data_IF_467407669631
#
_entry.id   IF_467407669631
#
_cell.length_a   1.000
_cell.length_b   1.000
_cell.length_c   1.000
_cell.angle_alpha   90.00
_cell.angle_beta   90.00
_cell.angle_gamma   90.00
#
_symmetry.space_group_name_H-M   'P 1'
#
loop_
_entity.id
_entity.type
_entity.pdbx_description
1 polymer ?
#
# COMPACT_ATOMS: atom_id res chain seq x y z
N UNK A 1 41.66 21.50 -52.77
CA UNK A 1 41.37 20.64 -54.00
C UNK A 1 40.24 19.47 -52.85
N UNK A 2 39.59 19.73 -52.48
CA UNK A 2 38.60 19.07 -51.67
C UNK A 2 38.05 18.17 -52.71
N UNK A 3 37.82 16.34 -52.79
CA UNK A 3 36.98 15.81 -53.16
C UNK A 3 35.39 15.75 -52.53
N UNK A 4 34.22 16.22 -53.38
CA UNK A 4 33.27 15.84 -52.98
C UNK A 4 32.96 14.74 -53.62
N UNK A 5 32.58 13.35 -52.71
CA UNK A 5 32.32 12.05 -53.11
C UNK A 5 30.94 11.76 -52.58
N UNK A 6 30.05 11.87 -54.29
CA UNK A 6 28.82 11.26 -53.98
C UNK A 6 28.59 10.33 -53.84
N UNK A 7 28.10 9.74 -52.63
CA UNK A 7 27.24 8.53 -52.38
C UNK A 7 25.79 8.45 -52.72
N UNK A 8 25.39 8.03 -54.11
CA UNK A 8 24.25 7.17 -54.47
C UNK A 8 24.07 6.24 -53.88
N UNK A 9 23.60 6.16 -52.64
CA UNK A 9 22.62 5.34 -52.19
C UNK A 9 21.70 4.12 -53.45
N UNK A 10 22.46 3.01 -53.61
CA UNK A 10 21.70 2.11 -54.51
C UNK A 10 20.77 1.65 -53.29
N UNK A 11 19.55 1.73 -53.54
CA UNK A 11 18.38 0.78 -53.21
C UNK A 11 18.49 -0.53 -53.40
N UNK A 12 18.75 -1.53 -53.17
CA UNK A 12 19.24 -2.99 -53.34
C UNK A 12 17.60 -3.49 -53.78
N UNK A 13 17.02 -3.64 -55.04
CA UNK A 13 16.12 -4.54 -55.37
C UNK A 13 15.99 -5.77 -54.79
N UNK A 14 14.91 -5.95 -54.06
CA UNK A 14 14.68 -7.24 -53.52
C UNK A 14 14.28 -7.84 -54.43
N UNK A 15 15.64 -9.15 -54.64
CA UNK A 15 15.13 -10.03 -55.51
C UNK A 15 14.14 -11.33 -54.97
N UNK A 16 13.19 -11.34 -55.97
CA UNK A 16 11.92 -12.57 -55.70
C UNK A 16 13.08 -13.76 -55.22
N UNK A 17 12.46 -15.01 -54.51
CA UNK A 17 13.06 -15.65 -54.28
C UNK A 17 13.14 -16.21 -56.23
N UNK A 18 13.83 -17.42 -56.17
CA UNK A 18 14.13 -18.03 -58.06
C UNK A 18 12.78 -18.81 -58.03
N UNK A 19 12.80 -18.73 -59.19
CA UNK A 19 11.42 -19.43 -59.70
C UNK A 19 11.74 -20.75 -59.89
N UNK A 20 12.60 -20.97 -59.91
CA UNK A 20 13.60 -22.53 -59.55
C UNK A 20 13.73 -23.40 -57.80
N UNK A 21 12.89 -22.69 -57.29
CA UNK A 21 12.89 -23.09 -55.55
C UNK A 21 11.94 -23.95 -55.69
N UNK A 22 11.67 -25.01 -55.28
CA UNK A 22 10.82 -25.85 -55.25
C UNK A 22 9.68 -25.83 -53.93
N UNK A 23 10.18 -25.26 -52.84
CA UNK A 23 9.56 -24.98 -51.51
C UNK A 23 9.10 -23.16 -51.32
N UNK A 24 9.17 -22.58 -52.95
CA UNK A 24 8.09 -21.53 -52.53
C UNK A 24 6.86 -21.23 -52.31
N UNK A 25 5.62 -22.54 -52.34
CA UNK A 25 4.35 -22.18 -51.73
C UNK A 25 4.70 -22.67 -50.22
N UNK A 26 5.79 -23.06 -49.45
CA UNK A 26 5.85 -23.99 -48.27
C UNK A 26 6.13 -25.71 -48.94
N UNK A 27 6.08 -26.52 -47.49
CA UNK A 27 5.83 -27.73 -47.61
C UNK A 27 5.23 -28.61 -46.65
N UNK A 28 5.08 -30.06 -46.51
CA UNK A 28 4.93 -31.00 -45.69
C UNK A 28 5.43 -31.92 -45.43
N UNK A 29 5.24 -32.53 -43.79
CA UNK A 29 6.20 -33.43 -44.11
C UNK A 29 5.37 -35.28 -44.21
N UNK A 30 5.56 -36.01 -44.83
CA UNK A 30 5.28 -37.25 -45.55
C UNK A 30 6.20 -38.23 -44.94
N UNK A 31 5.45 -39.03 -43.76
CA UNK A 31 6.03 -39.98 -43.67
C UNK A 31 6.44 -40.85 -44.21
N UNK A 32 7.66 -41.42 -44.48
CA UNK A 32 8.44 -42.62 -45.27
C UNK A 32 9.64 -42.82 -44.43
N UNK A 33 9.24 -44.17 -43.97
CA UNK A 33 9.70 -45.49 -43.24
C UNK A 33 10.91 -45.53 -43.89
N UNK A 34 12.18 -45.33 -43.33
CA UNK A 34 13.07 -46.27 -43.85
C UNK A 34 13.69 -47.82 -43.15
N UNK A 35 14.56 -48.51 -43.58
CA UNK A 35 14.95 -49.35 -42.64
C UNK A 35 16.04 -48.97 -41.92
N UNK A 36 16.71 -47.73 -41.85
CA UNK A 36 17.46 -47.46 -40.69
C UNK A 36 16.52 -46.66 -39.17
N UNK A 37 15.58 -46.08 -39.93
CA UNK A 37 14.56 -45.28 -39.33
C UNK A 37 12.82 -45.26 -39.85
N UNK A 38 12.43 -46.39 -38.94
CA UNK A 38 10.86 -46.13 -39.00
C UNK A 38 10.11 -45.19 -38.73
N UNK A 39 10.84 -44.25 -38.14
CA UNK A 39 9.66 -43.03 -38.00
C UNK A 39 10.12 -41.70 -39.19
N UNK A 40 10.97 -42.20 -40.00
CA UNK A 40 11.59 -41.06 -40.74
C UNK A 40 10.05 -40.17 -41.66
N UNK A 41 10.48 -38.45 -41.37
CA UNK A 41 9.59 -37.86 -42.02
C UNK A 41 9.94 -37.30 -43.19
N UNK A 42 10.13 -37.07 -44.60
CA UNK A 42 10.57 -36.54 -45.76
C UNK A 42 9.43 -35.37 -45.92
N UNK A 43 10.39 -33.98 -45.84
CA UNK A 43 10.01 -32.91 -46.08
C UNK A 43 9.52 -32.81 -47.67
N UNK A 44 8.21 -32.53 -48.30
CA UNK A 44 8.00 -32.77 -49.34
C UNK A 44 7.40 -31.12 -49.75
N UNK A 45 7.67 -30.59 -50.88
CA UNK A 45 7.33 -29.77 -51.26
C UNK A 45 5.57 -29.57 -51.68
N UNK A 46 5.04 -27.81 -51.54
CA UNK A 46 3.45 -27.98 -51.69
C UNK A 46 3.75 -27.43 -53.46
N UNK A 47 2.43 -27.55 -53.78
CA UNK A 47 2.42 -27.54 -54.67
C UNK A 47 0.88 -26.12 -55.11
N UNK A 48 0.85 -25.60 -55.89
CA UNK A 48 -0.34 -24.55 -56.29
C UNK A 48 -1.59 -25.44 -55.82
N UNK A 49 -1.67 -26.13 -56.34
CA UNK A 49 -3.34 -26.97 -56.14
C UNK A 49 -3.23 -27.42 -54.68
N UNK A 50 -2.28 -27.67 -53.47
CA UNK A 50 -2.24 -27.97 -52.31
C UNK A 50 -2.61 -26.84 -51.61
N UNK A 51 -1.77 -25.31 -51.85
CA UNK A 51 -1.68 -24.11 -51.08
C UNK A 51 -3.49 -23.93 -51.70
N UNK A 52 -4.38 -24.20 -52.75
CA UNK A 52 -5.70 -23.96 -52.66
C UNK A 52 -6.62 -24.43 -52.07
N UNK A 53 -5.88 -26.39 -51.31
CA UNK A 53 -6.65 -26.78 -51.04
C UNK A 53 -5.89 -27.17 -49.76
N UNK A 54 -5.66 -26.73 -48.72
CA UNK A 54 -4.21 -27.21 -47.31
C UNK A 54 -4.77 -28.69 -46.74
N UNK A 55 -3.91 -29.01 -46.48
CA UNK A 55 -3.90 -29.73 -45.99
C UNK A 55 -3.62 -29.77 -44.10
N UNK A 56 -4.12 -30.82 -42.99
CA UNK A 56 -3.68 -29.91 -41.48
C UNK A 56 -1.81 -30.38 -41.61
N UNK A 57 -1.27 -29.45 -41.14
CA UNK A 57 0.39 -30.00 -40.65
C UNK A 57 1.28 -29.52 -42.08
N UNK A 58 -0.04 -28.62 -42.94
CA UNK A 58 1.11 -28.06 -44.17
C UNK A 58 1.84 -26.54 -43.46
N UNK A 59 2.92 -26.22 -44.20
CA UNK A 59 3.51 -24.95 -43.61
C UNK A 59 3.99 -24.24 -44.64
N UNK A 60 2.80 -23.13 -44.92
CA UNK A 60 2.54 -21.94 -46.61
C UNK A 60 3.21 -20.79 -45.95
N UNK A 61 4.24 -20.46 -46.88
CA UNK A 61 4.68 -19.33 -46.92
C UNK A 61 4.34 -17.72 -47.52
N UNK A 62 4.38 -17.39 -46.28
CA UNK A 62 3.47 -15.69 -46.18
C UNK A 62 4.79 -14.73 -46.34
N UNK A 63 4.17 -13.39 -46.83
CA UNK A 63 5.29 -12.38 -46.54
C UNK A 63 4.67 -11.40 -45.77
N UNK A 64 5.46 -10.92 -44.83
CA UNK A 64 4.93 -9.90 -43.76
C UNK A 64 4.18 -8.89 -44.24
N UNK A 65 4.02 -8.54 -45.16
CA UNK A 65 3.36 -7.85 -45.70
C UNK A 65 1.73 -8.18 -45.44
N UNK A 66 1.71 -9.39 -46.23
CA UNK A 66 0.23 -10.47 -46.28
C UNK A 66 -0.02 -10.93 -44.52
N UNK A 67 1.33 -11.15 -44.03
CA UNK A 67 0.71 -11.51 -42.24
C UNK A 67 0.54 -9.74 -41.13
N UNK A 68 0.98 -8.69 -41.98
CA UNK A 68 0.44 -7.64 -41.48
C UNK A 68 -0.95 -7.17 -41.55
N UNK A 69 -1.46 -6.98 -42.27
CA UNK A 69 -2.54 -6.83 -43.21
C UNK A 69 -3.75 -7.79 -42.84
N UNK A 70 -3.50 -9.60 -42.42
CA UNK A 70 -4.30 -10.44 -42.21
C UNK A 70 -5.04 -10.18 -40.69
N UNK A 71 -3.69 -10.14 -40.11
CA UNK A 71 -3.35 -10.16 -38.38
C UNK A 71 -4.32 -8.60 -38.54
N UNK A 72 -3.91 -7.66 -38.90
CA UNK A 72 -4.42 -6.33 -38.36
C UNK A 72 -6.55 -6.12 -38.59
N UNK A 73 -6.40 -7.19 -39.91
CA UNK A 73 -8.19 -7.34 -40.47
C UNK A 73 -8.85 -8.41 -39.04
N UNK A 74 -8.14 -9.28 -38.91
CA UNK A 74 -8.60 -10.50 -37.85
C UNK A 74 -8.57 -9.44 -36.18
N UNK A 75 -8.10 -8.86 -36.33
CA UNK A 75 -8.14 -7.93 -34.46
C UNK A 75 -9.10 -7.02 -34.87
N UNK A 76 -9.69 -5.93 -36.02
CA UNK A 76 -10.67 -5.43 -36.02
C UNK A 76 -11.59 -6.01 -35.96
N UNK A 77 -11.99 -7.06 -37.02
CA UNK A 77 -13.40 -7.78 -36.98
C UNK A 77 -13.17 -8.29 -35.46
N UNK A 78 -12.48 -9.05 -35.18
CA UNK A 78 -12.81 -9.77 -33.76
C UNK A 78 -12.88 -8.90 -32.47
N UNK A 79 -12.34 -7.82 -32.46
CA UNK A 79 -12.52 -6.70 -31.54
C UNK A 79 -14.32 -6.24 -31.52
N UNK A 80 -14.63 -6.20 -32.80
CA UNK A 80 -15.82 -5.51 -33.62
C UNK A 80 -17.21 -6.76 -33.48
N UNK A 81 -17.23 -8.09 -33.48
CA UNK A 81 -18.02 -9.17 -33.59
C UNK A 81 -17.84 -9.89 -32.10
N UNK A 82 -16.59 -10.10 -32.10
CA UNK A 82 -16.89 -10.88 -31.29
C UNK A 82 -17.24 -11.16 -29.39
N UNK A 83 -16.95 -9.43 -29.28
CA UNK A 83 -17.13 -8.53 -28.16
C UNK A 83 -18.59 -8.79 -28.18
N UNK A 84 -19.36 -8.43 -28.87
CA UNK A 84 -20.94 -8.51 -29.30
C UNK A 84 -21.38 -9.79 -28.98
N UNK A 85 -20.78 -10.99 -29.31
CA UNK A 85 -21.18 -12.25 -29.62
C UNK A 85 -22.21 -12.52 -31.46
N UNK A 86 -21.96 -11.45 -32.04
CA UNK A 86 -22.80 -11.27 -33.01
C UNK A 86 -22.08 -12.54 -34.45
N UNK A 87 -20.64 -12.35 -34.50
CA UNK A 87 -20.07 -13.59 -35.23
C UNK A 87 -18.40 -14.04 -34.46
N UNK A 88 -18.14 -15.08 -35.09
CA UNK A 88 -16.85 -15.62 -34.48
C UNK A 88 -15.99 -15.17 -35.92
N UNK A 89 -14.58 -14.95 -35.60
CA UNK A 89 -13.22 -14.46 -36.60
C UNK A 89 -12.61 -15.50 -36.44
N UNK A 90 -11.84 -15.96 -37.76
CA UNK A 90 -10.73 -16.83 -37.88
C UNK A 90 -10.14 -16.59 -39.02
N UNK A 91 -8.78 -16.52 -38.96
CA UNK A 91 -7.27 -16.59 -39.91
C UNK A 91 -6.82 -17.71 -40.11
N UNK A 92 -6.08 -18.49 -40.99
CA UNK A 92 -6.03 -19.72 -41.35
C UNK A 92 -6.10 -20.61 -40.72
N UNK A 93 -8.02 -20.82 -40.73
CA UNK A 93 -8.10 -22.21 -40.01
C UNK A 93 -8.60 -22.86 -41.51
N UNK A 94 -8.62 -23.99 -41.69
CA UNK A 94 -8.95 -24.46 -42.58
C UNK A 94 -10.64 -24.95 -42.16
N UNK A 95 -11.51 -24.77 -43.50
CA UNK A 95 -12.54 -24.98 -43.81
C UNK A 95 -12.97 -26.37 -44.74
N UNK A 96 -13.92 -27.00 -44.03
CA UNK A 96 -14.53 -27.75 -45.08
C UNK A 96 -15.87 -27.71 -45.15
N UNK A 97 -16.27 -28.20 -46.49
CA UNK A 97 -17.27 -27.52 -46.91
C UNK A 97 -18.44 -28.68 -47.15
N UNK A 98 -19.81 -28.38 -46.49
CA UNK A 98 -21.03 -29.32 -46.74
C UNK A 98 -21.01 -29.47 -48.87
N UNK A 99 -20.48 -29.08 -49.50
CA UNK A 99 -20.69 -28.96 -50.55
C UNK A 99 -19.98 -30.29 -51.66
N UNK A 100 -20.37 -30.89 -52.35
CA UNK A 100 -20.07 -32.19 -52.58
C UNK A 100 -18.76 -32.13 -54.05
N UNK A 101 -17.82 -32.52 -53.59
CA UNK A 101 -16.92 -32.52 -54.73
C UNK A 101 -16.11 -30.97 -54.30
N UNK A 102 -16.38 -30.16 -53.46
CA UNK A 102 -15.67 -28.86 -53.03
C UNK A 102 -14.58 -29.36 -51.91
N UNK A 103 -13.33 -29.11 -52.62
CA UNK A 103 -12.35 -29.33 -51.22
C UNK A 103 -12.53 -28.62 -50.02
N UNK A 104 -11.70 -28.76 -49.15
CA UNK A 104 -11.09 -27.84 -48.24
C UNK A 104 -10.32 -26.56 -48.63
N UNK A 105 -10.56 -25.49 -47.61
CA UNK A 105 -9.85 -24.40 -47.98
C UNK A 105 -9.54 -23.96 -46.80
N UNK A 106 -8.29 -22.96 -46.40
CA UNK A 106 -7.94 -22.31 -45.34
C UNK A 106 -8.13 -20.57 -45.82
N UNK A 107 -8.85 -20.27 -45.74
CA UNK A 107 -9.28 -18.57 -46.27
C UNK A 107 -8.10 -17.78 -44.74
N UNK A 108 -7.60 -16.44 -45.61
CA UNK A 108 -6.61 -15.68 -44.31
C UNK A 108 -7.49 -15.04 -43.80
N UNK A 109 -8.67 -14.52 -44.28
CA UNK A 109 -9.76 -14.24 -42.78
C UNK A 109 -11.40 -14.39 -42.99
N UNK A 110 -11.83 -14.95 -41.96
CA UNK A 110 -13.36 -15.59 -42.22
C UNK A 110 -13.87 -14.80 -41.26
N UNK A 111 -15.42 -14.35 -41.41
CA UNK A 111 -16.63 -14.12 -40.41
C UNK A 111 -17.69 -15.13 -40.67
N UNK A 112 -17.76 -15.76 -39.25
CA UNK A 112 -18.91 -16.65 -39.28
C UNK A 112 -19.65 -16.16 -38.13
N UNK A 113 -20.93 -15.93 -38.61
CA UNK A 113 -22.47 -15.27 -37.57
C UNK A 113 -23.09 -16.51 -36.70
N UNK A 114 -23.48 -16.27 -35.86
CA UNK A 114 -24.21 -17.46 -35.30
C UNK A 114 -23.62 -18.13 -34.23
N UNK A 115 -22.36 -18.32 -34.55
CA UNK A 115 -21.26 -19.04 -33.45
C UNK A 115 -21.15 -17.90 -32.25
N UNK A 116 -21.48 -18.58 -30.95
CA UNK A 116 -21.17 -17.56 -29.65
C UNK A 116 -19.95 -18.07 -28.85
N UNK A 117 -19.67 -19.10 -28.89
CA UNK A 117 -18.90 -19.83 -28.17
C UNK A 117 -17.90 -20.26 -28.94
N UNK A 118 -16.65 -19.99 -28.63
CA UNK A 118 -14.89 -20.67 -29.41
C UNK A 118 -14.86 -21.69 -29.05
N UNK A 119 -13.96 -22.62 -30.24
CA UNK A 119 -13.76 -23.81 -29.76
C UNK A 119 -11.99 -24.15 -30.68
N UNK A 120 -11.37 -24.82 -30.23
CA UNK A 120 -9.93 -25.46 -30.90
C UNK A 120 -10.38 -25.88 -31.83
N UNK A 121 -10.27 -25.58 -33.17
CA UNK A 121 -10.52 -25.75 -34.42
C UNK A 121 -9.51 -25.75 -34.66
N UNK A 122 -8.88 -27.06 -35.77
CA UNK A 122 -7.85 -27.04 -36.65
C UNK A 122 -8.38 -26.79 -37.81
N UNK A 123 -9.79 -27.81 -38.34
CA UNK A 123 -10.55 -27.61 -39.24
C UNK A 123 -12.25 -27.44 -38.75
N UNK A 124 -12.77 -26.15 -39.63
CA UNK A 124 -13.96 -26.02 -39.19
C UNK A 124 -14.93 -26.78 -40.30
N UNK A 125 -15.61 -27.55 -39.69
CA UNK A 125 -16.35 -28.31 -40.64
C UNK A 125 -17.88 -27.81 -40.95
N UNK A 126 -18.23 -27.22 -42.02
CA UNK A 126 -19.39 -26.63 -42.43
C UNK A 126 -21.33 -27.68 -41.77
N UNK A 127 -20.47 -29.01 -42.01
CA UNK A 127 -21.87 -29.69 -41.92
C UNK A 127 -22.33 -30.01 -40.66
N UNK A 128 -20.91 -30.18 -39.83
CA UNK A 128 -21.35 -30.59 -37.83
C UNK A 128 -21.79 -29.42 -37.26
N UNK A 129 -20.55 -27.76 -37.72
CA UNK A 129 -21.09 -26.57 -37.36
C UNK A 129 -22.43 -26.61 -37.40
N UNK A 130 -23.37 -26.61 -38.39
CA UNK A 130 -24.17 -25.88 -39.27
C UNK A 130 -24.10 -24.53 -39.18
N UNK A 131 -23.19 -24.17 -39.50
CA UNK A 131 -22.77 -22.36 -39.79
C UNK A 131 -21.83 -22.48 -41.15
N UNK A 132 -21.85 -21.63 -41.74
CA UNK A 132 -20.83 -20.79 -42.74
C UNK A 132 -20.21 -19.77 -42.84
N UNK A 133 -19.28 -19.35 -43.27
CA UNK A 133 -18.64 -17.67 -43.35
C UNK A 133 -19.54 -16.65 -44.21
N UNK A 134 -20.17 -15.91 -43.69
CA UNK A 134 -20.77 -14.76 -44.46
C UNK A 134 -19.71 -13.80 -45.05
N UNK A 135 -18.66 -13.75 -44.66
CA UNK A 135 -17.63 -13.08 -45.60
C UNK A 135 -16.01 -13.84 -45.62
N UNK A 136 -15.71 -13.70 -46.59
CA UNK A 136 -14.12 -13.80 -46.67
C UNK A 136 -13.35 -13.07 -47.03
N UNK A 137 -12.10 -12.55 -46.49
CA UNK A 137 -11.37 -11.77 -47.23
C UNK A 137 -9.95 -12.95 -47.55
N UNK A 138 -9.65 -12.24 -48.60
CA UNK A 138 -8.16 -12.99 -49.02
C UNK A 138 -7.31 -11.87 -49.49
N UNK A 139 -5.96 -11.63 -49.27
CA UNK A 139 -5.20 -11.17 -49.75
C UNK A 139 -3.81 -11.83 -50.05
N UNK A 140 -4.07 -11.26 -51.43
CA UNK A 140 -2.78 -12.05 -52.62
C UNK A 140 -1.82 -11.98 -52.06
N UNK A 141 -1.12 -13.47 -52.72
CA UNK A 141 0.47 -12.96 -52.75
C UNK A 141 0.94 -13.51 -54.29
N UNK A 142 1.90 -12.86 -54.66
CA UNK A 142 2.20 -13.02 -55.74
C UNK A 142 1.78 -14.44 -56.86
N UNK A 143 2.95 -15.39 -55.79
CA UNK A 143 2.71 -16.57 -56.44
C UNK A 143 1.61 -17.39 -56.19
N UNK A 144 0.69 -17.15 -55.53
CA UNK A 144 -0.90 -17.66 -55.32
C UNK A 144 -1.96 -17.08 -55.90
N UNK A 145 -1.90 -15.70 -56.13
CA UNK A 145 -2.73 -14.90 -56.65
C UNK A 145 -4.01 -15.33 -57.40
N UNK A 146 -3.30 -16.02 -58.69
CA UNK A 146 -4.50 -16.61 -59.15
C UNK A 146 -5.64 -17.49 -59.22
N UNK A 147 -5.35 -18.61 -57.92
CA UNK A 147 -6.16 -19.10 -56.62
C UNK A 147 -7.04 -18.34 -56.26
N UNK A 148 -6.94 -16.66 -55.75
CA UNK A 148 -7.64 -15.94 -55.10
C UNK A 148 -8.76 -15.28 -56.12
N UNK A 149 -8.24 -14.78 -56.92
CA UNK A 149 -9.07 -13.94 -58.28
C UNK A 149 -9.54 -14.53 -59.21
N UNK A 150 -9.77 -16.39 -59.60
CA UNK A 150 -9.98 -17.01 -60.57
C UNK A 150 -10.70 -18.56 -59.58
N UNK A 151 -10.03 -19.16 -58.85
CA UNK A 151 -10.21 -20.82 -57.96
C UNK A 151 -11.14 -20.26 -57.06
N UNK A 152 -10.89 -19.88 -56.33
CA UNK A 152 -11.67 -18.88 -55.11
C UNK A 152 -12.84 -18.30 -55.42
N UNK A 153 -12.64 -17.76 -55.84
CA UNK A 153 -14.13 -16.79 -56.23
C UNK A 153 -15.55 -18.23 -56.65
N UNK A 154 -15.08 -18.43 -57.49
CA UNK A 154 -15.76 -19.76 -57.79
C UNK A 154 -16.40 -20.76 -56.95
N UNK A 155 -15.45 -21.50 -56.50
CA UNK A 155 -15.28 -22.25 -54.69
C UNK A 155 -16.16 -21.60 -54.16
N UNK A 156 -15.90 -20.23 -53.22
CA UNK A 156 -16.41 -19.62 -52.31
C UNK A 156 -17.76 -19.16 -53.00
N UNK A 157 -18.73 -18.54 -54.00
CA UNK A 157 -19.76 -18.94 -54.92
C UNK A 157 -20.76 -20.26 -54.22
N UNK A 158 -19.77 -21.39 -54.91
CA UNK A 158 -20.74 -22.84 -54.90
C UNK A 158 -20.70 -22.98 -53.34
N UNK A 159 -20.16 -22.65 -52.59
CA UNK A 159 -20.02 -22.63 -50.62
C UNK A 159 -21.07 -22.06 -50.33
N UNK A 160 -21.50 -20.75 -51.09
CA UNK A 160 -22.43 -19.93 -50.52
C UNK A 160 -22.38 -18.77 -49.86
N UNK A 161 -20.95 -18.49 -49.51
CA UNK A 161 -20.27 -17.14 -48.94
C UNK A 161 -20.73 -15.98 -49.24
N UNK A 162 -21.53 -15.43 -48.64
CA UNK A 162 -22.27 -14.53 -49.22
C UNK A 162 -21.51 -12.95 -49.57
N UNK A 163 -20.48 -12.91 -49.17
CA UNK A 163 -19.62 -11.22 -49.32
C UNK A 163 -17.81 -11.97 -49.25
N UNK A 164 -17.29 -11.94 -50.85
CA UNK A 164 -16.05 -12.47 -50.75
C UNK A 164 -14.84 -11.06 -51.38
N UNK A 165 -14.15 -10.87 -50.50
CA UNK A 165 -13.35 -9.62 -50.43
C UNK A 165 -12.06 -10.10 -51.00
N UNK A 166 -11.20 -9.63 -51.77
CA UNK A 166 -9.42 -9.48 -52.21
C UNK A 166 -9.18 -8.11 -51.79
N UNK A 167 -7.98 -8.45 -51.08
CA UNK A 167 -7.00 -7.17 -50.86
C UNK A 167 -5.91 -7.93 -52.35
N UNK A 168 -5.93 -7.23 -53.13
CA UNK A 168 -4.87 -7.22 -54.32
C UNK A 168 -3.89 -6.99 -54.64
N UNK A 169 -2.64 -7.13 -54.54
CA UNK A 169 -1.30 -6.90 -54.80
C UNK A 169 -1.02 -6.63 -55.81
N UNK A 170 -0.94 -5.62 -56.83
CA UNK A 170 -1.03 -5.32 -57.90
C UNK A 170 0.42 -5.33 -58.83
N UNK A 171 1.68 -4.86 -57.82
CA UNK A 171 2.96 -4.85 -58.29
C UNK A 171 3.72 -5.18 -57.31
N UNK A 172 4.93 -5.68 -57.89
CA UNK A 172 6.24 -5.99 -56.83
C UNK A 172 7.11 -4.71 -56.69
N UNK A 173 6.86 -3.51 -57.58
CA UNK A 173 8.11 -2.59 -57.64
C UNK A 173 7.17 -1.18 -57.10
N UNK A 174 8.05 -0.74 -56.29
CA UNK A 174 7.64 0.49 -55.74
C UNK A 174 7.28 1.55 -57.07
N UNK A 175 6.41 2.16 -56.82
CA UNK A 175 5.21 2.45 -55.65
C UNK A 175 4.38 1.11 -56.01
N UNK A 176 4.02 0.58 -54.58
CA UNK A 176 3.03 -0.42 -54.71
C UNK A 176 1.77 -0.38 -55.13
N UNK A 177 0.64 -0.80 -54.88
CA UNK A 177 -0.45 -0.69 -55.75
C UNK A 177 -1.33 -1.62 -55.24
N UNK A 178 -1.98 -1.53 -54.47
CA UNK A 178 -3.47 -2.51 -53.71
C UNK A 178 -4.84 -2.34 -54.47
N UNK A 179 -5.63 -3.31 -54.85
CA UNK A 179 -6.83 -2.68 -54.96
C UNK A 179 -7.76 -3.36 -54.30
N UNK A 180 -9.10 -3.02 -53.65
CA UNK A 180 -10.05 -4.18 -53.25
C UNK A 180 -11.06 -4.59 -54.56
N UNK A 181 -11.24 -5.91 -54.47
CA UNK A 181 -12.46 -6.35 -55.10
C UNK A 181 -13.45 -7.04 -54.50
N UNK A 182 -14.40 -6.55 -54.24
CA UNK A 182 -15.91 -6.76 -53.89
C UNK A 182 -16.90 -7.69 -54.53
N UNK A 183 -17.32 -9.54 -53.76
CA UNK A 183 -17.84 -9.95 -54.44
C UNK A 183 -19.04 -10.39 -53.68
N UNK A 184 -20.31 -9.98 -54.28
CA UNK A 184 -21.49 -10.36 -53.54
C UNK A 184 -22.09 -11.40 -54.17
N UNK A 185 -22.57 -12.51 -53.48
CA UNK A 185 -23.22 -13.63 -53.83
C UNK A 185 -24.31 -13.29 -54.36
N UNK A 186 -24.95 -13.41 -55.75
CA UNK A 186 -26.20 -13.29 -56.16
C UNK A 186 -26.64 -14.48 -57.23
N UNK A 187 -27.43 -15.56 -56.51
CA UNK A 187 -28.35 -16.52 -57.21
C UNK A 187 -26.81 -17.37 -56.72
N UNK A 188 -26.04 -17.91 -57.79
CA UNK A 188 -25.19 -19.02 -57.42
C UNK A 188 -23.62 -18.31 -57.64
N UNK A 189 -23.75 -17.62 -58.09
CA UNK A 189 -22.54 -16.36 -58.78
C UNK A 189 -22.18 -15.27 -57.79
N UNK A 190 -20.89 -14.98 -57.98
CA UNK A 190 -20.56 -13.60 -57.42
C UNK A 190 -20.55 -12.88 -58.95
N UNK A 191 -20.97 -11.39 -58.44
CA UNK A 191 -21.09 -10.58 -58.80
C UNK A 191 -19.74 -9.02 -58.43
N UNK A 192 -19.16 -8.85 -59.37
CA UNK A 192 -18.38 -7.75 -58.54
C UNK A 192 -19.27 -6.24 -58.05
N UNK A 193 -19.27 -5.99 -56.83
CA UNK A 193 -19.68 -4.84 -56.48
C UNK A 193 -18.48 -3.57 -56.32
N UNK A 194 -19.64 -2.40 -57.28
CA UNK A 194 -18.12 -1.15 -56.90
C UNK A 194 -17.94 -0.78 -55.90
N UNK A 195 -16.70 -0.17 -55.30
CA UNK A 195 -16.24 0.60 -54.21
C UNK A 195 -16.75 1.87 -54.20
N UNK A 196 -16.87 3.03 -53.13
CA UNK A 196 -17.58 4.03 -52.88
C UNK A 196 -16.41 5.15 -53.46
N UNK A 197 -17.03 6.40 -53.46
CA UNK A 197 -16.06 7.18 -54.41
C UNK A 197 -14.42 7.49 -53.72
N UNK A 198 -14.16 6.83 -52.40
CA UNK A 198 -13.50 6.85 -51.83
C UNK A 198 -12.13 5.52 -51.77
N UNK A 199 -12.86 4.84 -52.98
CA UNK A 199 -12.17 3.08 -53.03
C UNK A 199 -12.61 2.30 -51.98
N UNK A 200 -13.24 2.35 -51.14
CA UNK A 200 -13.78 1.65 -49.99
C UNK A 200 -14.94 0.43 -50.30
N UNK A 201 -14.46 -0.23 -49.52
CA UNK A 201 -15.41 -1.56 -49.93
C UNK A 201 -16.22 -1.83 -48.66
N UNK A 202 -17.72 -1.79 -48.14
CA UNK A 202 -18.44 -2.33 -47.14
C UNK A 202 -18.41 -3.56 -46.74
N UNK A 203 -17.82 -4.32 -45.62
CA UNK A 203 -18.17 -5.06 -45.27
C UNK A 203 -19.22 -5.41 -44.32
N UNK A 204 -20.43 -6.09 -45.05
CA UNK A 204 -21.74 -6.00 -43.95
C UNK A 204 -21.83 -6.77 -42.76
N UNK A 205 -21.16 -7.82 -42.76
CA UNK A 205 -21.48 -8.37 -41.69
C UNK A 205 -20.70 -8.21 -40.43
N UNK A 206 -19.94 -6.98 -41.02
CA UNK A 206 -19.16 -6.04 -39.66
C UNK A 206 -19.21 -4.64 -39.42
N UNK A 207 -20.32 -4.33 -40.31
CA UNK A 207 -20.61 -2.68 -40.53
C UNK A 207 -19.69 -2.14 -40.41
N UNK A 208 -18.32 -2.31 -41.19
CA UNK A 208 -17.05 -1.36 -41.37
C UNK A 208 -16.74 -1.12 -43.07
N UNK A 209 -16.35 -0.22 -43.11
CA UNK A 209 -15.62 0.11 -44.50
C UNK A 209 -14.27 -0.05 -44.57
N UNK A 210 -13.84 -0.91 -45.61
CA UNK A 210 -12.54 -1.49 -45.60
C UNK A 210 -12.07 -0.28 -46.83
N UNK A 211 -10.92 0.20 -46.39
CA UNK A 211 -10.30 0.98 -47.52
C UNK A 211 -8.70 0.55 -48.15
N UNK A 212 -8.06 1.55 -48.10
CA UNK A 212 -6.65 1.49 -48.39
C UNK A 212 -5.78 3.35 -48.04
N UNK A 213 -5.01 2.56 -47.40
CA UNK A 213 -3.75 4.11 -46.86
C UNK A 213 -2.20 3.39 -46.49
N UNK A 214 -1.80 4.25 -47.32
CA UNK A 214 -0.06 3.99 -46.67
C UNK A 214 0.13 2.89 -47.67
N UNK A 215 -0.41 2.09 -48.57
CA UNK A 215 -0.19 0.75 -49.07
C UNK A 215 -0.30 -0.35 -48.33
N UNK A 216 -1.50 -0.09 -47.48
CA UNK A 216 -1.99 -1.27 -45.97
C UNK A 216 -3.65 -0.92 -46.22
N UNK A 217 -3.98 -1.99 -45.70
CA UNK A 217 -5.62 -2.20 -45.33
C UNK A 217 -6.17 -1.22 -44.09
N UNK A 218 -7.57 -0.78 -44.19
CA UNK A 218 -7.69 0.18 -43.23
C UNK A 218 -8.90 -0.21 -43.01
N UNK A 219 -9.47 -0.25 -41.82
CA UNK A 219 -11.18 -0.53 -41.42
C UNK A 219 -11.24 0.94 -40.61
N UNK A 220 -12.67 1.10 -41.26
CA UNK A 220 -13.22 2.71 -40.77
C UNK A 220 -14.62 2.03 -40.25
N UNK A 221 -14.93 3.02 -38.89
CA UNK A 221 -16.22 3.15 -38.93
C UNK A 221 -17.56 3.38 -40.00
N UNK A 222 -18.66 3.29 -39.55
CA UNK A 222 -19.88 3.73 -40.20
C UNK A 222 -20.02 5.72 -40.33
N UNK A 223 -19.07 6.46 -39.51
CA UNK A 223 -18.76 8.04 -39.26
C UNK A 223 -17.49 8.06 -40.22
N UNK A 224 -16.70 7.25 -40.58
CA UNK A 224 -15.31 7.09 -41.53
C UNK A 224 -14.52 7.35 -40.25
N UNK A 225 -14.19 7.02 -39.32
CA UNK A 225 -13.06 6.99 -38.34
C UNK A 225 -12.10 5.80 -38.52
N UNK A 226 -11.25 5.95 -38.66
CA UNK A 226 -10.27 4.81 -38.58
C UNK A 226 -10.27 3.92 -37.27
N UNK A 227 -9.96 2.45 -37.23
CA UNK A 227 -10.42 1.60 -36.74
C UNK A 227 -9.16 1.42 -36.19
N UNK A 228 -8.26 1.52 -35.08
CA UNK A 228 -6.77 1.33 -34.91
C UNK A 228 -6.62 0.05 -34.69
N UNK A 229 -5.04 -0.54 -34.74
CA UNK A 229 -4.66 -1.71 -34.31
C UNK A 229 -4.72 -2.23 -33.19
N UNK A 230 -5.09 -3.16 -32.74
CA UNK A 230 -4.51 -3.97 -31.11
C UNK A 230 -4.17 -3.21 -30.51
N UNK A 231 -2.86 -2.60 -31.26
CA UNK A 231 -1.70 -2.29 -30.34
C UNK A 231 -2.26 -0.89 -29.40
N UNK A 232 -3.24 -0.05 -30.49
CA UNK A 232 -3.98 0.86 -29.86
C UNK A 232 -4.88 0.30 -28.60
N UNK A 233 -5.62 -0.57 -28.58
CA UNK A 233 -6.32 -0.71 -27.87
C UNK A 233 -5.75 -1.50 -26.90
N UNK A 234 -4.80 -2.20 -26.69
CA UNK A 234 -3.53 -2.62 -25.89
C UNK A 234 -2.95 -1.85 -24.94
N UNK A 235 -2.51 -0.76 -25.57
CA UNK A 235 -1.98 0.43 -24.81
C UNK A 235 -2.85 0.81 -23.91
N UNK A 236 -4.50 1.44 -24.30
CA UNK A 236 -5.52 1.75 -23.57
C UNK A 236 -5.59 0.65 -22.61
N UNK A 237 -5.70 -0.21 -22.90
CA UNK A 237 -6.16 -1.31 -21.59
C UNK A 237 -4.63 -1.36 -20.85
N UNK A 238 -3.38 -1.40 -21.57
CA UNK A 238 -2.26 -1.13 -20.46
C UNK A 238 -2.48 0.21 -19.90
N UNK A 239 -2.30 1.55 -20.33
CA UNK A 239 -2.49 2.51 -19.98
C UNK A 239 -3.60 2.24 -18.52
N UNK A 240 -5.24 2.23 -18.71
CA UNK A 240 -5.71 1.78 -17.99
C UNK A 240 -5.52 0.73 -16.90
N UNK A 241 -5.10 -0.11 -17.19
CA UNK A 241 -4.50 -0.87 -15.73
C UNK A 241 -3.42 -0.63 -14.75
N UNK A 242 -2.47 -0.11 -15.56
CA UNK A 242 -1.24 0.77 -15.21
C UNK A 242 -2.00 2.43 -14.37
N UNK A 243 -3.01 2.86 -14.73
CA UNK A 243 -3.72 3.74 -13.39
C UNK A 243 -4.30 3.27 -13.01
N UNK A 244 -5.35 2.22 -13.08
CA UNK A 244 -5.82 1.59 -11.93
C UNK A 244 -4.64 1.35 -10.60
N UNK A 245 -3.86 0.47 -11.52
CA UNK A 245 -2.37 0.13 -10.16
C UNK A 245 -2.33 1.08 -9.28
N UNK A 246 -1.82 2.26 -9.56
CA UNK A 246 -1.04 3.30 -9.37
C UNK A 246 -2.30 4.12 -8.85
N UNK A 247 -3.65 4.15 -8.61
CA UNK A 247 -4.70 4.62 -7.99
C UNK A 247 -4.60 3.73 -6.52
N UNK A 248 -4.60 1.87 -6.72
CA UNK A 248 -5.17 1.61 -5.32
C UNK A 248 -3.46 1.31 -4.86
N UNK A 249 -2.39 1.45 -5.31
CA UNK A 249 -1.14 2.06 -4.80
C UNK A 249 -0.89 3.07 -3.94
N UNK A 250 -1.61 4.76 -4.56
CA UNK A 250 -1.80 5.94 -3.95
C UNK A 250 -2.77 5.13 -2.81
N UNK A 251 -3.98 4.59 -3.02
CA UNK A 251 -5.22 4.52 -1.75
C UNK A 251 -4.23 3.71 -0.42
N UNK A 252 -3.61 2.40 -0.93
CA UNK A 252 -2.86 2.00 -0.20
C UNK A 252 -2.23 1.97 1.06
N UNK A 253 -1.37 3.21 0.33
CA UNK A 253 -0.13 4.24 0.70
C UNK A 253 -0.87 5.39 1.77
N UNK A 254 -2.02 5.78 1.20
CA UNK A 254 -3.18 6.76 2.08
C UNK A 254 -3.22 6.36 3.37
N UNK A 255 -3.87 5.16 3.27
CA UNK A 255 -4.41 3.91 3.97
C UNK A 255 -3.59 4.35 5.32
N UNK A 256 -2.37 3.45 4.91
CA UNK A 256 -1.34 3.11 5.87
C UNK A 256 -0.66 4.70 6.57
N UNK A 257 -0.69 5.47 5.72
CA UNK A 257 -0.40 6.93 6.52
C UNK A 257 -1.20 6.82 7.21
N UNK A 258 -2.53 7.12 7.12
CA UNK A 258 -3.36 7.21 8.20
C UNK A 258 -3.69 6.41 9.38
N UNK A 259 -3.43 4.93 9.24
CA UNK A 259 -3.37 4.53 10.19
C UNK A 259 -2.21 4.35 11.51
N UNK A 260 -0.85 5.16 10.93
CA UNK A 260 0.58 5.11 11.64
C UNK A 260 -0.01 6.49 11.87
N UNK A 261 -0.86 7.71 11.51
CA UNK A 261 -1.60 9.42 11.93
C UNK A 261 -1.98 8.66 13.12
N UNK A 262 -3.36 7.69 13.09
CA UNK A 262 -3.83 7.07 14.13
C UNK A 262 -3.16 6.42 14.84
N UNK A 263 -2.78 5.57 15.14
CA UNK A 263 -1.33 5.35 16.01
C UNK A 263 -0.41 5.90 16.74
N UNK A 264 0.20 6.73 16.19
CA UNK A 264 1.08 8.03 16.65
C UNK A 264 -0.33 9.06 17.55
N UNK A 265 -1.09 9.12 17.22
CA UNK A 265 -1.99 10.32 17.81
C UNK A 265 -2.63 9.46 18.90
N UNK A 266 -2.94 8.28 18.81
CA UNK A 266 -3.16 7.52 20.11
C UNK A 266 -2.62 7.00 21.41
N UNK A 267 -1.11 6.90 20.82
CA UNK A 267 0.42 6.92 21.40
C UNK A 267 0.68 7.90 22.62
N UNK A 268 0.24 9.39 21.70
CA UNK A 268 0.14 10.64 22.18
C UNK A 268 -0.59 10.84 23.13
N UNK A 269 -2.03 10.23 22.98
CA UNK A 269 -2.70 10.81 24.02
C UNK A 269 -2.47 9.91 24.83
N UNK A 270 -2.22 8.51 25.21
CA UNK A 270 -1.99 7.58 26.13
C UNK A 270 -0.83 8.16 27.40
N UNK A 271 0.35 8.70 26.34
CA UNK A 271 1.60 9.82 26.69
C UNK A 271 0.86 10.61 27.61
N UNK A 272 -0.03 11.70 27.06
CA UNK A 272 0.20 12.98 27.85
C UNK A 272 -1.08 12.44 30.09
N UNK A 273 -1.88 11.13 29.20
CA UNK A 273 -2.56 10.54 29.89
C UNK A 273 -1.71 10.16 31.64
N UNK A 274 -0.53 9.68 30.75
CA UNK A 274 0.33 9.27 32.20
C UNK A 274 1.11 9.86 32.64
N UNK A 275 1.54 11.19 31.88
CA UNK A 275 2.32 12.25 32.29
C UNK A 275 1.24 12.72 33.20
N UNK A 276 0.23 13.37 32.66
CA UNK A 276 -0.86 13.88 34.04
C UNK A 276 -1.28 13.30 35.26
N UNK A 277 -1.56 11.80 34.58
CA UNK A 277 -1.64 10.91 36.32
C UNK A 277 0.02 10.64 36.78
N UNK A 278 1.18 10.78 36.78
CA UNK A 278 2.39 11.30 37.22
C UNK A 278 2.61 12.19 37.87
N UNK A 279 1.51 13.29 37.28
CA UNK A 279 2.10 14.94 37.75
C UNK A 279 1.06 15.06 38.99
N UNK A 280 0.17 14.52 38.65
CA UNK A 280 -1.19 14.45 39.89
C UNK A 280 -0.56 13.60 41.55
N UNK A 281 0.29 12.54 40.94
CA UNK A 281 0.64 11.95 42.27
C UNK A 281 1.92 12.39 42.60
N UNK A 282 2.81 13.29 42.04
CA UNK A 282 3.72 13.93 42.66
C UNK A 282 3.09 15.11 43.66
N UNK A 283 2.41 15.70 42.29
CA UNK A 283 1.49 16.79 43.30
C UNK A 283 1.30 16.45 44.50
N UNK A 284 0.46 15.55 44.58
CA UNK A 284 -0.25 14.67 46.09
C UNK A 284 1.03 14.57 46.68
N UNK A 285 2.08 13.62 46.60
CA UNK A 285 3.01 13.43 47.52
C UNK A 285 4.07 14.91 48.41
N UNK A 286 3.95 16.07 47.33
CA UNK A 286 4.24 16.85 47.27
C UNK A 286 3.77 17.34 48.63
N UNK A 287 2.32 17.83 48.71
CA UNK A 287 1.73 18.31 49.56
C UNK A 287 1.48 17.53 51.25
N UNK A 288 1.32 16.35 50.28
CA UNK A 288 1.66 15.06 51.60
C UNK A 288 3.09 15.28 52.17
N UNK A 289 3.89 15.89 51.73
CA UNK A 289 5.35 15.84 52.45
C UNK A 289 5.26 17.24 53.30
N UNK A 290 4.91 18.80 52.54
CA UNK A 290 4.63 19.33 53.30
C UNK A 290 3.58 19.97 54.23
N UNK A 291 2.67 19.24 54.29
CA UNK A 291 1.79 18.46 55.47
C UNK A 291 2.22 18.14 56.59
N UNK A 292 3.05 17.02 56.35
CA UNK A 292 4.06 16.06 57.67
C UNK A 292 5.24 17.20 57.75
N UNK A 293 6.03 18.43 56.95
CA UNK A 293 6.62 19.03 57.49
C UNK A 293 6.35 20.12 58.69
N UNK A 294 5.24 20.67 58.32
CA UNK A 294 3.91 21.76 58.76
C UNK A 294 4.44 20.62 60.46
N UNK A 295 3.53 19.57 59.95
CA UNK A 295 2.79 19.22 61.70
C UNK A 295 4.18 18.83 62.44
N UNK A 296 5.39 18.44 61.85
CA UNK A 296 6.94 18.17 62.57
C UNK A 296 7.23 19.87 63.46
N UNK A 297 7.23 20.43 62.24
CA UNK A 297 7.70 21.95 63.05
C UNK A 297 6.75 21.95 64.44
N UNK A 298 5.14 22.42 63.78
CA UNK A 298 4.54 22.70 65.01
C UNK A 298 4.54 22.02 65.97
N UNK A 299 4.84 20.12 66.05
CA UNK A 299 5.34 19.73 67.12
C UNK A 299 6.82 19.89 67.79
N UNK A 300 7.49 20.20 66.97
CA UNK A 300 8.76 21.00 67.67
C UNK A 300 8.85 22.31 68.22
N UNK A 301 8.18 23.30 68.15
CA UNK A 301 7.69 24.36 68.60
C UNK A 301 6.77 24.11 69.63
N UNK A 302 6.18 22.85 69.63
CA UNK A 302 5.04 22.89 71.11
C UNK A 302 6.06 22.38 72.02
N UNK A 303 6.90 21.44 71.53
CA UNK A 303 7.78 20.59 72.23
C UNK A 303 9.39 21.55 72.95
N UNK A 304 9.33 22.94 72.28
CA UNK A 304 10.26 23.93 72.40
C UNK A 304 9.46 24.95 73.50
N UNK A 305 8.19 24.66 73.13
CA UNK A 305 7.57 26.18 74.16
C UNK A 305 7.26 25.62 75.40
N UNK A 306 7.18 23.33 75.85
CA UNK A 306 6.55 23.17 77.02
C UNK A 306 8.09 22.66 77.52
N UNK A 307 9.18 22.73 77.20
CA UNK A 307 10.63 22.92 77.57
C UNK A 307 10.86 24.36 78.23
N UNK A 308 10.40 25.51 77.73
CA UNK A 308 10.77 26.83 78.09
C UNK A 308 9.73 27.13 79.20
N UNK A 309 8.78 26.64 79.40
CA UNK A 309 7.40 26.46 80.65
C UNK A 309 8.12 25.71 81.57
N UNK A 310 8.81 24.54 81.60
CA UNK A 310 8.94 23.92 82.20
C UNK A 310 10.32 23.98 82.99
N UNK A 311 11.10 24.85 82.41
CA UNK A 311 12.93 25.83 82.66
C UNK A 311 12.37 27.02 83.47
N UNK A 312 10.81 27.62 83.41
CA UNK A 312 10.84 28.86 83.81
C UNK A 312 9.91 28.55 84.96
N UNK A 313 9.12 27.34 85.29
CA UNK A 313 8.59 26.87 86.63
C UNK A 313 9.93 26.50 87.10
N UNK A 314 10.83 25.53 86.71
CA UNK A 314 11.91 25.42 87.76
C UNK A 314 12.72 26.15 87.98
N UNK A 315 12.38 27.45 87.62
CA UNK A 315 13.51 28.39 87.67
C UNK A 315 12.14 29.22 88.96
N UNK A 316 11.32 29.37 88.99
CA UNK A 316 10.34 29.79 90.48
C UNK A 316 10.17 29.34 91.11
N UNK A 317 10.45 27.88 91.04
CA UNK A 317 10.18 26.52 92.18
C UNK A 317 11.81 27.29 93.12
N UNK A 318 12.77 27.15 92.46
CA UNK A 318 14.42 27.48 92.51
C UNK A 318 14.35 28.69 93.42
N UNK A 319 13.84 29.84 92.92
CA UNK A 319 13.44 31.45 93.60
C UNK A 319 13.10 30.98 94.79
N UNK A 320 11.82 30.40 94.69
CA UNK A 320 10.70 29.83 95.71
C UNK A 320 11.74 29.77 97.16
N UNK A 321 12.36 28.52 97.06
CA UNK A 321 12.85 27.35 97.88
C UNK A 321 14.34 28.44 98.24
N UNK A 322 14.98 28.93 97.61
CA UNK A 322 15.83 29.99 98.06
C UNK A 322 15.72 31.02 98.87
N UNK A 323 14.20 31.84 98.75
CA UNK A 323 13.54 32.97 99.21
C UNK A 323 12.59 32.32 100.93
N UNK A 324 12.50 30.85 100.57
CA UNK A 324 12.28 29.92 102.03
C UNK A 324 12.97 29.71 102.77
N UNK A 325 14.48 29.39 102.15
CA UNK A 325 15.85 29.08 103.08
C UNK A 325 15.87 30.32 103.73
N UNK A 326 16.34 31.53 102.83
CA UNK A 326 16.60 32.64 103.31
C UNK A 326 15.65 33.14 104.83
N UNK A 327 14.65 32.82 104.55
CA UNK A 327 13.74 33.59 105.97
C UNK A 327 13.75 32.50 106.69
N UNK A 328 14.31 31.43 106.51
CA UNK A 328 14.18 30.05 107.90
C UNK A 328 15.61 30.93 108.24
N UNK A 329 16.81 30.81 107.58
CA UNK A 329 17.53 31.68 108.19
C UNK A 329 17.75 32.52 109.01
N UNK A 330 16.66 34.05 108.59
CA UNK A 330 16.65 34.73 109.40
C UNK A 330 15.61 34.74 110.94
N UNK A 331 14.80 33.81 110.59
CA UNK A 331 13.90 33.64 111.29
C UNK A 331 14.81 32.77 112.64
N UNK A 332 15.58 31.73 112.27
CA UNK A 332 16.85 31.03 113.59
C UNK A 332 17.68 32.03 113.78
N UNK A 333 18.38 33.27 113.37
CA UNK A 333 18.64 33.87 113.75
C UNK A 333 18.31 34.91 114.68
N UNK A 334 16.99 35.41 114.35
CA UNK A 334 16.27 35.84 115.47
C UNK A 334 15.73 35.14 116.53
N UNK A 335 15.81 34.03 116.57
CA UNK A 335 15.32 33.12 117.43
C UNK A 335 16.54 33.26 118.24
N UNK A 336 18.01 32.68 117.58
CA UNK A 336 19.31 32.83 118.66
C UNK A 336 19.46 33.99 119.40
N UNK A 337 19.04 35.15 118.67
CA UNK A 337 19.17 36.49 119.54
C UNK A 337 18.26 36.68 120.86
N UNK A 338 17.07 36.02 120.26
CA UNK A 338 16.14 36.39 121.44
C UNK A 338 16.72 34.96 122.52
N UNK A 339 17.19 34.18 121.83
CA UNK A 339 17.64 33.09 123.34
C UNK A 339 18.80 33.85 124.11
N UNK A 340 19.84 34.52 123.16
CA UNK A 340 21.13 35.06 123.79
C UNK A 340 20.62 36.26 124.69
N UNK A 341 19.77 37.03 124.52
CA UNK A 341 19.03 38.19 124.88
C UNK A 341 18.18 36.99 126.44
N UNK A 342 17.73 36.73 126.12
CA UNK A 342 17.32 35.64 127.04
C UNK A 342 18.02 35.27 128.54
N UNK A 343 19.72 34.45 128.13
CA UNK A 343 20.20 34.05 128.67
C UNK A 343 20.87 35.32 129.27
N UNK A 344 21.32 36.79 128.93
CA UNK A 344 22.17 37.75 129.20
C UNK A 344 20.93 38.75 130.24
N UNK A 345 19.45 38.22 130.24
CA UNK A 345 18.80 38.70 130.91
C UNK A 345 18.37 38.08 132.63
N UNK A 346 18.86 36.84 131.96
CA UNK A 346 18.69 35.51 133.44
C UNK A 346 19.80 35.78 133.96
N UNK A 347 21.47 36.03 133.28
CA UNK A 347 22.73 36.37 133.87
C UNK A 347 22.56 37.41 134.89
N UNK A 348 22.14 38.58 134.00
CA UNK A 348 21.56 40.17 134.74
C UNK A 348 20.96 39.93 136.17
N UNK A 349 19.75 38.86 136.18
CA UNK A 349 18.76 38.62 137.34
C UNK A 349 19.59 37.96 138.61
N UNK A 350 20.98 36.67 137.71
CA UNK A 350 21.20 36.32 139.04
C UNK A 350 22.03 36.97 139.69
N UNK A 351 23.29 37.98 139.06
CA UNK A 351 24.25 38.69 139.32
C UNK A 351 23.21 40.30 140.29
N UNK A 352 21.94 40.12 140.29
CA UNK A 352 21.19 40.96 140.90
C UNK A 352 20.89 40.46 142.34
N UNK A 353 20.43 39.23 142.25
CA UNK A 353 20.30 38.57 143.33
C UNK A 353 21.98 37.89 143.96
N UNK A 354 22.81 37.79 143.87
CA UNK A 354 23.65 37.65 143.71
C UNK A 354 24.37 38.97 144.78
N UNK A 355 24.10 40.06 144.55
CA UNK A 355 24.47 41.05 145.17
C UNK A 355 23.84 41.59 145.91
N UNK A 356 22.19 41.16 146.02
CA UNK A 356 21.38 41.01 147.12
C UNK A 356 21.81 40.25 148.27
N UNK A 357 22.08 39.42 147.89
CA UNK A 357 22.64 38.34 149.09
C UNK A 357 23.75 38.90 149.50
N UNK A 358 24.93 39.42 148.93
CA UNK A 358 25.55 39.84 149.56
C UNK A 358 25.81 41.38 150.38
N UNK A 359 24.70 42.18 150.05
CA UNK A 359 24.02 43.41 150.95
C UNK A 359 24.01 42.32 152.44
N UNK A 360 22.57 41.37 152.31
CA UNK A 360 22.04 40.91 153.14
C UNK A 360 23.08 40.08 153.99
N UNK A 361 24.08 39.54 153.74
CA UNK A 361 25.44 38.96 154.23
C UNK A 361 25.94 40.17 155.56
N UNK A 362 26.66 41.25 154.72
CA UNK A 362 27.32 42.14 155.57
C UNK A 362 26.40 43.17 156.40
N UNK A 363 24.64 43.10 156.25
CA UNK A 363 23.92 43.39 157.34
C UNK A 363 23.85 42.20 158.47
N UNK A 364 24.17 41.25 158.23
CA UNK A 364 23.81 40.20 159.28
C UNK A 364 25.14 40.02 159.81
N UNK A 365 26.41 40.56 159.22
CA UNK A 365 27.53 40.91 160.18
C UNK A 365 27.84 42.04 160.77
N UNK A 366 27.27 43.17 160.10
CA UNK A 366 26.91 44.48 161.31
C UNK A 366 25.52 44.53 162.55
N UNK A 367 24.85 43.55 162.19
CA UNK A 367 24.34 42.92 162.90
C UNK A 367 25.00 42.31 164.41
N UNK A 368 25.64 41.52 164.02
CA UNK A 368 26.46 40.54 164.56
C UNK A 368 27.28 41.38 165.56
N UNK A 369 28.09 42.30 164.35
CA UNK A 369 29.04 43.32 165.71
C UNK A 369 28.30 44.37 166.46
N UNK A 370 27.21 44.82 166.06
CA UNK A 370 26.30 45.80 167.17
C UNK A 370 26.11 44.77 168.31
N UNK A 371 25.73 43.55 168.16
CA UNK A 371 25.55 42.76 169.53
C UNK A 371 26.78 42.74 170.54
N UNK A 372 27.74 42.61 169.78
CA UNK A 372 29.48 42.53 171.00
C UNK A 372 29.76 43.55 171.39
N UNK A 373 29.25 44.65 170.76
CA UNK A 373 29.27 46.02 171.07
C UNK A 373 28.45 46.28 172.38
N UNK A 374 27.23 45.89 173.03
CA UNK A 374 26.64 45.97 173.76
C UNK A 374 26.29 45.61 175.23
N UNK A 375 27.57 44.40 175.28
CA UNK A 375 27.34 43.46 176.28
C UNK A 375 25.99 43.13 176.79
N UNK A 376 25.73 42.30 175.89
CA UNK A 376 24.58 41.01 176.09
C UNK A 376 25.33 40.26 175.30
N UNK A 377 25.48 38.82 175.99
CA UNK A 377 25.69 37.55 175.61
C UNK A 377 26.44 37.31 174.09
#
# INVERSE_FOLDING_TARGET
MTQLKSQVSRTRARQAPPADDPFRYGWRFVHRPTPDDPSHLEQVPLTLEDVLHPEVGDFIVHSIRHETDQRYLTDVLQARLERTGEAIVMSDIRIAWDVPGLRPHSPDVMVIPGITKRDNWSTFDVAQEGQRPALIIEITSPETRENDLVRKVEHYARAGVAQYVIVDYLEREEPLRLRLLDYRLVGERYVLHPADEHGRVYLESARLWLGIADNHVVCYNERGEVMGNYTAMMEQAEAAQAQAWREAEARAAAEEQARREAEARAAAEERARLAEEQARREAEARAAAEEQARRESEARAAEAAARAAAEEQARREAEARAAAEEQARREAEARAAAEEQARREAEARAAEAAARAEVEARLRELEAELRRLRGEG
#
